data_IF_279598606601
#
_entry.id   IF_279598606601
#
_cell.length_a   1.000
_cell.length_b   1.000
_cell.length_c   1.000
_cell.angle_alpha   90.00
_cell.angle_beta   90.00
_cell.angle_gamma   90.00
#
_symmetry.space_group_name_H-M   'P 1'
#
loop_
_entity.id
_entity.type
_entity.pdbx_description
1 polymer ?
#
# COMPACT_ATOMS: atom_id res chain seq x y z
N UNK A 1 9.45 41.51 -28.45
CA UNK A 1 9.45 41.52 -26.74
C UNK A 1 9.67 40.99 -26.27
N UNK A 2 11.14 40.29 -25.78
CA UNK A 2 12.10 38.90 -26.13
C UNK A 2 12.06 38.88 -24.26
N UNK A 3 11.41 37.68 -23.92
CA UNK A 3 11.36 37.20 -22.34
C UNK A 3 12.45 37.18 -21.89
N UNK A 4 13.33 37.61 -21.14
CA UNK A 4 14.02 37.00 -20.75
C UNK A 4 14.42 36.04 -19.61
N UNK A 5 15.03 34.97 -19.66
CA UNK A 5 14.93 33.96 -18.88
C UNK A 5 15.06 34.50 -17.03
N UNK A 6 14.30 33.71 -16.70
CA UNK A 6 14.16 33.75 -14.81
C UNK A 6 15.55 33.60 -14.20
N UNK A 7 15.88 34.25 -13.33
CA UNK A 7 17.54 34.09 -12.82
C UNK A 7 18.05 33.51 -11.80
N UNK A 8 16.70 32.22 -11.82
CA UNK A 8 16.47 31.87 -9.86
C UNK A 8 16.64 30.52 -9.59
N UNK A 9 16.68 29.67 -10.73
CA UNK A 9 17.34 28.42 -11.05
C UNK A 9 18.37 27.28 -11.34
N UNK A 10 19.66 27.81 -10.99
CA UNK A 10 20.50 26.59 -11.16
C UNK A 10 20.04 25.46 -11.67
N UNK A 11 20.72 24.71 -12.75
CA UNK A 11 20.48 23.32 -13.09
C UNK A 11 21.17 22.60 -12.21
N UNK A 12 20.45 22.54 -11.12
CA UNK A 12 21.36 21.70 -10.02
C UNK A 12 20.35 20.22 -10.79
N UNK A 13 21.31 19.29 -10.85
CA UNK A 13 21.04 17.91 -11.17
C UNK A 13 21.33 17.82 -9.42
N UNK A 14 20.16 17.21 -9.35
CA UNK A 14 19.98 16.89 -7.33
C UNK A 14 20.82 15.47 -7.64
N UNK A 15 21.60 14.88 -7.19
CA UNK A 15 22.48 13.99 -7.30
C UNK A 15 21.27 12.83 -6.47
N UNK A 16 20.72 11.77 -7.90
CA UNK A 16 20.06 10.82 -7.86
C UNK A 16 20.21 10.01 -6.29
N UNK A 17 20.03 9.92 -5.38
CA UNK A 17 20.42 8.61 -4.68
C UNK A 17 20.42 7.51 -5.24
N UNK A 18 21.28 6.85 -4.61
CA UNK A 18 21.24 5.17 -4.99
C UNK A 18 20.51 4.71 -4.73
N UNK A 19 19.34 4.18 -5.58
CA UNK A 19 18.07 3.04 -5.07
C UNK A 19 18.32 2.32 -4.34
N UNK A 20 17.70 1.54 -3.32
CA UNK A 20 17.85 1.01 -1.92
C UNK A 20 18.12 -0.26 -2.81
N UNK A 21 18.85 -1.24 -1.98
CA UNK A 21 19.16 -2.22 -2.61
C UNK A 21 18.01 -3.88 -2.03
N UNK A 22 17.28 -3.95 -2.95
CA UNK A 22 16.51 -4.94 -3.21
C UNK A 22 15.14 -4.13 -2.53
N UNK A 23 13.72 -4.95 -2.43
CA UNK A 23 12.44 -4.40 -1.75
C UNK A 23 12.56 -4.28 -0.67
N UNK A 24 12.57 -3.32 -0.15
CA UNK A 24 12.06 -2.83 1.22
C UNK A 24 10.90 -3.56 1.64
N UNK A 25 9.93 -4.23 1.11
CA UNK A 25 8.78 -4.66 1.16
C UNK A 25 8.37 -6.17 0.87
N UNK A 26 8.51 -6.93 2.57
CA UNK A 26 7.68 -8.01 2.45
C UNK A 26 6.27 -8.47 2.35
N UNK A 27 5.85 -9.35 1.61
CA UNK A 27 4.66 -9.70 1.22
C UNK A 27 4.16 -10.65 1.39
N UNK A 28 3.25 -11.24 2.71
CA UNK A 28 3.19 -12.92 3.31
C UNK A 28 1.49 -13.15 2.55
N UNK A 29 1.72 -13.91 1.60
CA UNK A 29 -0.13 -13.63 1.41
C UNK A 29 -0.96 -15.49 1.75
N UNK A 30 -1.66 -15.72 3.02
CA UNK A 30 -2.65 -17.17 3.07
C UNK A 30 -4.07 -16.60 1.98
N UNK A 31 -3.60 -17.76 1.18
CA UNK A 31 -5.20 -17.70 0.16
C UNK A 31 -5.92 -17.93 0.36
N UNK A 32 -5.71 -19.39 1.23
CA UNK A 32 -6.98 -19.91 1.96
C UNK A 32 -7.80 -19.03 3.04
N UNK A 33 -6.82 -17.81 3.92
CA UNK A 33 -7.83 -17.28 5.12
C UNK A 33 -8.03 -15.94 4.14
N UNK A 34 -7.83 -15.39 3.08
CA UNK A 34 -7.46 -14.04 2.39
C UNK A 34 -6.73 -13.69 2.97
N UNK A 35 -5.66 -13.78 3.57
CA UNK A 35 -5.00 -12.84 4.57
C UNK A 35 -3.56 -11.96 3.85
N UNK A 36 -2.74 -10.91 4.61
CA UNK A 36 -1.90 -10.61 3.76
C UNK A 36 -1.44 -9.66 5.05
N UNK A 37 -0.05 -9.99 4.76
CA UNK A 37 0.67 -9.22 6.12
C UNK A 37 2.14 -8.63 5.10
N UNK A 38 1.66 -7.12 4.97
CA UNK A 38 2.86 -6.32 4.62
C UNK A 38 3.71 -5.89 5.65
N UNK A 39 5.00 -5.80 5.17
CA UNK A 39 6.09 -5.31 6.42
C UNK A 39 7.41 -4.50 5.74
N UNK A 40 7.68 -3.11 6.05
CA UNK A 40 8.87 -2.56 5.47
C UNK A 40 8.36 -1.35 4.94
N UNK A 41 8.73 -0.87 3.93
CA UNK A 41 8.37 0.57 3.16
C UNK A 41 7.03 0.18 2.00
N UNK A 42 6.19 0.79 2.22
CA UNK A 42 4.76 0.70 1.11
C UNK A 42 5.13 1.93 0.45
N UNK A 43 5.94 2.25 -0.20
CA UNK A 43 6.07 3.22 -1.19
C UNK A 43 5.77 3.54 -2.90
N UNK A 44 6.64 3.57 -3.61
CA UNK A 44 6.08 3.81 -5.26
C UNK A 44 7.01 3.19 -6.03
N UNK A 45 8.20 2.37 -5.36
CA UNK A 45 9.37 1.37 -6.09
C UNK A 45 9.12 0.12 -5.46
N UNK A 46 7.98 0.14 -4.06
CA UNK A 46 7.29 -1.21 -3.49
C UNK A 46 5.82 -2.13 -3.69
N UNK A 47 5.22 -0.53 -4.33
CA UNK A 47 3.68 -1.06 -4.86
C UNK A 47 3.36 -1.85 -5.42
N UNK A 48 4.21 -2.02 -6.32
CA UNK A 48 3.86 -3.09 -7.42
C UNK A 48 4.03 -4.96 -6.47
N UNK A 49 4.83 -4.84 -5.83
CA UNK A 49 4.58 -6.75 -5.43
C UNK A 49 3.15 -6.63 -4.21
N UNK A 50 3.06 -5.15 -3.77
CA UNK A 50 1.75 -5.48 -2.83
C UNK A 50 0.50 -6.30 -4.27
N UNK A 51 0.55 -4.99 -5.17
CA UNK A 51 -0.53 -5.56 -6.32
C UNK A 51 -0.64 -7.01 -6.98
N UNK A 52 0.75 -7.44 -7.18
CA UNK A 52 0.88 -8.50 -7.86
C UNK A 52 1.06 -9.73 -6.69
N UNK A 53 1.25 -9.30 -5.22
CA UNK A 53 1.22 -10.57 -4.43
C UNK A 53 -0.85 -10.77 -3.96
N UNK A 54 -1.34 -9.97 -4.08
CA UNK A 54 -3.01 -9.88 -4.19
C UNK A 54 -3.51 -11.17 -5.07
N UNK A 55 -2.69 -11.16 -6.47
CA UNK A 55 -3.18 -11.87 -7.82
C UNK A 55 -4.31 -13.84 -7.22
N UNK A 56 -3.09 -14.07 -6.66
CA UNK A 56 -3.88 -16.06 -6.11
C UNK A 56 -5.00 -15.12 -5.26
N UNK A 57 -4.67 -14.30 -4.20
CA UNK A 57 -6.31 -14.25 -4.12
C UNK A 57 -7.61 -14.11 -4.61
N UNK A 58 -7.27 -13.74 -6.08
CA UNK A 58 -8.52 -13.84 -6.99
C UNK A 58 -9.24 -14.82 -7.19
N UNK A 59 -8.26 -16.42 -6.75
CA UNK A 59 -9.21 -17.41 -7.40
C UNK A 59 -9.76 -18.32 -5.66
N UNK A 60 -9.24 -17.95 -4.88
CA UNK A 60 -9.95 -18.34 -3.44
C UNK A 60 -11.41 -18.05 -3.18
N UNK A 61 -11.62 -18.36 -2.08
CA UNK A 61 -13.14 -18.56 -1.54
C UNK A 61 -13.27 -17.70 -0.88
N UNK A 62 -12.42 -16.99 0.14
CA UNK A 62 -12.23 -15.86 1.05
C UNK A 62 -13.17 -14.75 0.27
N UNK A 63 -14.13 -14.23 1.21
CA UNK A 63 -14.89 -13.26 0.79
C UNK A 63 -14.68 -11.95 1.28
N UNK A 64 -13.47 -11.66 2.25
CA UNK A 64 -12.76 -10.29 2.80
C UNK A 64 -11.27 -10.91 2.66
N UNK A 65 -10.83 -9.62 2.23
CA UNK A 65 -9.23 -9.95 2.38
C UNK A 65 -8.84 -9.09 3.39
N UNK A 66 -7.91 -9.52 4.01
CA UNK A 66 -7.80 -8.61 5.26
C UNK A 66 -6.27 -8.49 4.77
N UNK A 67 -5.60 -7.19 4.90
CA UNK A 67 -4.14 -6.42 4.60
C UNK A 67 -3.89 -5.85 5.86
N UNK A 68 -2.78 -6.78 6.63
CA UNK A 68 -2.02 -6.57 7.63
C UNK A 68 -1.13 -5.76 7.43
N UNK A 69 -1.70 -4.16 7.96
CA UNK A 69 -0.41 -3.12 7.70
C UNK A 69 0.70 -2.81 8.82
N UNK A 70 0.27 -3.75 10.13
CA UNK A 70 1.25 -3.64 11.10
C UNK A 70 2.56 -3.34 11.29
N UNK A 71 3.46 -4.18 10.07
CA UNK A 71 4.74 -4.05 9.86
C UNK A 71 5.19 -3.14 8.47
N UNK A 72 3.92 -1.91 8.85
CA UNK A 72 4.55 -0.54 7.28
C UNK A 72 5.26 -0.11 8.16
N UNK A 73 6.47 0.67 7.90
CA UNK A 73 7.60 1.52 8.23
C UNK A 73 7.05 2.83 7.84
N UNK A 74 6.47 2.88 6.10
CA UNK A 74 6.56 3.78 5.68
C UNK A 74 5.38 3.80 4.73
N UNK A 75 4.41 4.93 4.30
CA UNK A 75 3.82 4.87 3.22
C UNK A 75 3.66 6.29 2.68
N UNK A 76 3.95 6.05 1.20
CA UNK A 76 3.20 7.40 0.62
C UNK A 76 2.45 7.30 -0.35
N UNK A 77 2.01 8.32 -1.50
CA UNK A 77 1.04 8.28 -2.71
C UNK A 77 1.03 6.96 -3.56
N UNK A 78 2.09 6.32 -3.69
CA UNK A 78 2.66 5.26 -4.38
C UNK A 78 1.93 4.10 -3.84
N UNK A 79 2.92 3.94 -2.14
CA UNK A 79 1.76 2.80 -1.20
C UNK A 79 0.37 2.98 -1.12
N UNK A 80 -0.03 4.08 -0.87
CA UNK A 80 -1.46 4.51 -1.24
C UNK A 80 -2.40 4.05 -2.51
N UNK A 81 -1.73 4.15 -3.07
CA UNK A 81 -2.38 3.86 -4.79
C UNK A 81 -2.04 2.33 -4.82
N UNK A 82 -1.53 1.63 -4.64
CA UNK A 82 -1.47 0.31 -4.12
C UNK A 82 -2.51 -0.72 -2.98
N UNK A 83 -2.66 -0.09 -2.57
CA UNK A 83 -3.97 -0.27 -1.64
C UNK A 83 -5.11 0.35 -1.76
N UNK A 84 -5.47 1.36 -2.60
CA UNK A 84 -6.41 0.92 -3.82
C UNK A 84 -6.34 0.58 -4.91
N UNK A 85 -5.69 -0.07 -5.31
CA UNK A 85 -5.65 -1.24 -6.23
C UNK A 85 -6.25 -2.19 -6.39
N UNK A 86 -5.59 -2.89 -4.89
CA UNK A 86 -6.00 -3.68 -3.72
C UNK A 86 -7.69 -4.16 -3.85
N UNK A 87 -7.52 -2.97 -3.03
CA UNK A 87 -9.65 -2.61 -2.81
C UNK A 87 -10.17 -2.51 -4.01
N UNK A 88 -9.96 -2.07 -5.08
CA UNK A 88 -10.81 -2.37 -6.19
C UNK A 88 -10.37 -3.63 -6.86
N UNK A 89 -9.46 -4.53 -6.68
CA UNK A 89 -9.27 -5.92 -7.32
C UNK A 89 -10.28 -6.67 -7.08
N UNK A 90 -10.36 -6.36 -5.29
CA UNK A 90 -11.32 -7.24 -4.33
C UNK A 90 -12.63 -7.11 -4.63
N UNK A 91 -13.04 -5.73 -4.81
CA UNK A 91 -14.51 -5.52 -5.68
C UNK A 91 -14.87 -5.61 -6.74
N UNK A 92 -14.29 -6.02 -7.53
CA UNK A 92 -14.03 -6.51 -8.93
C UNK A 92 -14.83 -7.96 -9.19
N UNK A 93 -14.32 -8.88 -8.07
CA UNK A 93 -14.47 -9.63 -7.80
C UNK A 93 -15.64 -10.18 -6.66
N UNK A 94 -16.32 -8.88 -6.28
CA UNK A 94 -17.04 -9.49 -5.39
C UNK A 94 -16.85 -9.57 -4.12
N UNK A 95 -15.65 -9.47 -4.09
CA UNK A 95 -15.04 -9.16 -2.70
C UNK A 95 -14.98 -8.28 -1.63
N UNK A 96 -14.85 -8.30 -0.47
CA UNK A 96 -14.30 -6.60 0.55
C UNK A 96 -12.90 -6.64 0.77
N UNK A 97 -12.56 -5.49 0.93
CA UNK A 97 -10.61 -5.64 1.36
C UNK A 97 -11.23 -4.72 2.57
N UNK A 98 -10.48 -5.11 4.01
CA UNK A 98 -10.10 -4.22 4.99
C UNK A 98 -8.70 -4.46 5.37
N UNK A 99 -8.85 -3.16 5.66
CA UNK A 99 -7.17 -3.03 6.36
C UNK A 99 -7.08 -3.57 7.72
N UNK A 100 -6.13 -4.11 8.44
CA UNK A 100 -5.80 -4.31 9.70
C UNK A 100 -5.11 -4.35 10.28
N UNK A 101 -4.95 -3.75 11.93
CA UNK A 101 -3.78 -3.54 12.79
C UNK A 101 -2.80 -2.29 12.03
N UNK A 102 -3.22 -1.44 11.31
CA UNK A 102 -2.54 -0.33 10.39
C UNK A 102 -1.82 0.57 10.89
N UNK A 103 -0.23 0.57 10.94
CA UNK A 103 0.40 1.61 11.43
C UNK A 103 0.07 2.93 11.09
N UNK A 104 0.52 3.63 12.31
CA UNK A 104 0.58 4.76 12.46
C UNK A 104 0.44 5.65 11.32
N UNK A 105 1.64 5.27 10.42
CA UNK A 105 2.01 6.31 9.19
C UNK A 105 0.41 5.76 8.02
N UNK A 106 0.08 4.58 7.94
CA UNK A 106 -0.49 4.28 6.68
C UNK A 106 -2.25 4.97 7.46
N UNK A 107 -2.64 4.54 8.29
CA UNK A 107 -3.55 5.27 9.45
C UNK A 107 -3.31 6.76 9.16
N UNK A 108 -2.64 7.71 8.77
CA UNK A 108 -2.45 9.15 8.89
C UNK A 108 -2.64 9.34 7.32
N UNK A 109 -1.72 8.63 6.67
CA UNK A 109 -2.37 9.25 5.18
C UNK A 109 -3.69 8.84 4.19
N UNK A 110 -4.45 7.21 4.89
CA UNK A 110 -5.80 7.27 4.68
C UNK A 110 -6.66 8.37 5.57
N UNK A 111 -6.29 9.22 6.28
CA UNK A 111 -7.15 9.71 7.12
C UNK A 111 -6.78 11.14 6.70
N UNK A 112 -5.83 11.70 6.09
CA UNK A 112 -5.52 13.19 5.51
C UNK A 112 -5.67 13.00 4.06
N UNK A 113 -6.14 11.71 2.97
CA UNK A 113 -6.73 11.77 2.19
C UNK A 113 -8.32 11.71 1.78
N UNK A 114 -9.27 11.70 3.42
CA UNK A 114 -10.02 11.61 3.97
C UNK A 114 -10.67 9.71 2.70
N UNK A 115 -9.87 8.85 2.40
CA UNK A 115 -10.06 7.81 2.05
C UNK A 115 -10.84 6.47 2.97
N UNK A 116 -11.04 6.99 4.08
CA UNK A 116 -11.74 5.99 5.28
C UNK A 116 -12.56 5.43 5.05
N UNK A 117 -13.78 5.74 4.60
CA UNK A 117 -14.99 4.86 3.34
C UNK A 117 -14.40 3.69 2.84
N UNK A 118 -13.33 3.93 1.94
CA UNK A 118 -12.77 3.65 0.81
C UNK A 118 -11.52 2.33 1.50
N UNK A 119 -10.99 2.68 2.19
CA UNK A 119 -9.97 2.09 2.92
C UNK A 119 -10.34 1.85 4.34
N UNK A 120 -11.50 0.75 4.69
CA UNK A 120 -11.71 1.09 6.21
C UNK A 120 -10.58 0.43 6.98
N UNK A 121 -10.32 1.31 7.75
CA UNK A 121 -9.29 0.56 9.02
C UNK A 121 -9.98 -0.09 10.27
N UNK A 122 -10.45 -1.81 9.87
CA UNK A 122 -10.98 -2.78 10.82
C UNK A 122 -9.83 -2.95 12.06
N UNK A 123 -10.58 -3.41 13.46
CA UNK A 123 -10.14 -3.83 14.62
C UNK A 123 -9.20 -5.15 13.84
N UNK A 124 -8.13 -5.72 14.78
CA UNK A 124 -6.96 -7.04 14.33
C UNK A 124 -8.12 -7.98 14.33
N UNK A 125 -8.11 -8.98 13.32
CA UNK A 125 -8.96 -9.90 13.39
C UNK A 125 -9.06 -10.85 13.87
N UNK A 126 -10.26 -11.46 14.95
CA UNK A 126 -10.29 -12.46 15.75
C UNK A 126 -9.89 -13.68 15.69
N UNK A 127 -8.44 -14.03 14.97
CA UNK A 127 -7.80 -15.26 14.52
C UNK A 127 -6.55 -15.46 15.11
N UNK A 128 -6.05 -15.22 16.19
CA UNK A 128 -4.78 -15.15 16.80
C UNK A 128 -4.92 -15.88 18.07
N UNK A 129 -6.06 -17.19 17.79
CA UNK A 129 -6.42 -18.56 18.58
C UNK A 129 -6.02 -19.92 18.05
N UNK A 130 -5.02 -19.89 17.96
CA UNK A 130 -4.68 -21.62 17.18
C UNK A 130 -3.44 -21.60 18.23
#
# INVERSE_FOLDING_TARGET
MSLAPLPWFPEVALPVPPAPPGPSLLVVVDVPAGFVTVTGELDHCSAHLLVEAVHPLATGSARIWQVDASGVDFCDCGGLSALLSVQRTAAERGRRMQLVAAAGCVRRVVSLTGLDDVLPVGPLPLRLAR
#
